data_IF_137058647475
#
_entry.id   IF_137058647475
#
_cell.length_a   1.000
_cell.length_b   1.000
_cell.length_c   1.000
_cell.angle_alpha   90.00
_cell.angle_beta   90.00
_cell.angle_gamma   90.00
#
_symmetry.space_group_name_H-M   'P 1'
#
loop_
_entity.id
_entity.type
_entity.pdbx_description
1 polymer ?
#
# COMPACT_ATOMS: atom_id res chain seq x y z
N UNK A 1 80.77 16.27 -27.50
CA UNK A 1 80.66 17.55 -27.28
C UNK A 1 78.99 17.64 -28.02
N UNK A 2 78.05 18.06 -27.47
CA UNK A 2 77.95 19.00 -26.00
C UNK A 2 77.07 18.69 -24.53
N UNK A 3 77.18 19.12 -23.44
CA UNK A 3 76.88 18.80 -22.59
C UNK A 3 75.25 19.15 -22.33
N UNK A 4 74.59 18.59 -21.12
CA UNK A 4 73.52 18.69 -19.87
C UNK A 4 72.98 20.49 -19.95
N UNK A 5 72.06 20.56 -18.99
CA UNK A 5 71.41 19.86 -17.78
C UNK A 5 70.70 19.34 -17.18
N UNK A 6 70.62 18.46 -16.51
CA UNK A 6 69.47 18.30 -15.22
C UNK A 6 68.43 19.01 -15.28
N UNK A 7 67.86 18.27 -14.22
CA UNK A 7 67.39 17.86 -12.89
C UNK A 7 65.74 16.67 -12.55
N UNK A 8 66.26 16.56 -11.39
CA UNK A 8 65.88 15.60 -10.67
C UNK A 8 64.48 15.77 -10.06
N UNK A 9 63.34 15.34 -9.64
CA UNK A 9 63.09 14.04 -8.63
C UNK A 9 61.69 13.36 -8.28
N UNK A 10 61.95 12.19 -7.91
CA UNK A 10 61.19 11.37 -7.10
C UNK A 10 59.83 10.81 -7.52
N UNK A 11 59.72 9.54 -7.83
CA UNK A 11 58.40 8.52 -7.88
C UNK A 11 58.25 7.96 -6.24
N UNK A 12 57.60 8.57 -5.60
CA UNK A 12 57.31 7.79 -4.12
C UNK A 12 56.40 6.87 -4.63
N UNK A 13 56.53 5.75 -4.14
CA UNK A 13 55.79 4.34 -4.11
C UNK A 13 55.07 4.43 -2.91
N UNK A 14 53.50 4.47 -3.33
CA UNK A 14 52.19 4.38 -2.43
C UNK A 14 51.80 2.96 -2.48
N UNK A 15 52.27 1.99 -2.23
CA UNK A 15 51.50 0.80 -1.76
C UNK A 15 50.31 1.13 -1.19
N UNK A 16 49.04 1.20 -1.91
CA UNK A 16 47.68 1.12 -1.32
C UNK A 16 47.06 0.00 -1.54
N UNK A 17 46.98 -0.58 -0.46
CA UNK A 17 46.56 -1.75 -0.19
C UNK A 17 44.75 -1.82 -0.27
N UNK A 18 44.06 -2.14 -2.04
CA UNK A 18 43.05 -2.55 -2.25
C UNK A 18 42.65 -3.89 -1.77
N UNK A 19 41.53 -3.90 -0.82
CA UNK A 19 41.19 -4.82 -0.34
C UNK A 19 39.84 -4.98 -0.86
N UNK A 20 40.16 -6.03 -2.28
CA UNK A 20 39.00 -6.61 -2.89
C UNK A 20 38.39 -7.19 -2.25
N UNK A 21 37.29 -7.10 -1.31
CA UNK A 21 36.09 -7.75 -0.68
C UNK A 21 35.17 -7.71 -1.56
N UNK A 22 35.57 -8.58 -2.85
CA UNK A 22 34.40 -9.00 -4.15
C UNK A 22 33.39 -9.44 -3.42
N UNK A 23 32.23 -8.82 -2.95
CA UNK A 23 31.03 -9.28 -2.95
C UNK A 23 30.01 -9.62 -4.18
N UNK A 24 30.75 -10.86 -3.93
CA UNK A 24 30.15 -11.44 -5.41
C UNK A 24 28.43 -12.16 -4.23
N UNK A 25 27.62 -10.86 -5.58
CA UNK A 25 26.08 -11.97 -5.33
C UNK A 25 26.17 -12.76 -5.56
N UNK A 26 26.23 -13.76 -4.91
CA UNK A 26 25.71 -14.78 -5.19
C UNK A 26 24.47 -14.92 -5.80
N UNK A 27 23.95 -15.67 -7.09
CA UNK A 27 22.62 -15.08 -7.45
C UNK A 27 21.93 -16.49 -6.32
N UNK A 28 20.61 -16.37 -6.03
CA UNK A 28 20.10 -17.09 -4.97
C UNK A 28 20.10 -18.46 -6.22
N UNK A 29 20.80 -19.51 -4.82
CA UNK A 29 20.70 -20.99 -5.87
C UNK A 29 19.63 -21.17 -6.43
N UNK A 30 19.41 -21.73 -7.61
CA UNK A 30 18.44 -22.03 -7.95
C UNK A 30 17.90 -23.40 -7.33
N UNK A 31 16.91 -22.97 -6.47
CA UNK A 31 15.69 -24.15 -5.86
C UNK A 31 14.90 -24.40 -6.85
N UNK A 32 14.85 -25.77 -7.07
CA UNK A 32 14.47 -26.41 -8.51
C UNK A 32 12.85 -26.09 -8.43
N UNK A 33 12.60 -25.80 -8.55
CA UNK A 33 11.09 -25.49 -8.85
C UNK A 33 10.37 -26.95 -7.80
N UNK A 34 10.64 -27.60 -8.09
CA UNK A 34 10.36 -29.22 -7.96
C UNK A 34 10.59 -29.25 -6.36
N UNK A 35 11.06 -28.21 -5.82
CA UNK A 35 11.65 -28.54 -4.21
C UNK A 35 10.27 -27.74 -3.16
N UNK A 36 9.65 -26.75 -3.95
CA UNK A 36 8.77 -26.02 -2.97
C UNK A 36 7.72 -27.27 -2.50
N UNK A 37 7.57 -27.20 -0.72
CA UNK A 37 6.41 -28.09 -0.48
C UNK A 37 5.27 -27.43 -1.00
N UNK A 38 4.15 -28.09 -1.89
CA UNK A 38 2.92 -27.74 -2.46
C UNK A 38 2.27 -27.80 -1.32
N UNK A 39 1.51 -26.61 -0.36
CA UNK A 39 1.24 -26.14 0.98
C UNK A 39 -0.54 -26.90 0.25
N UNK A 40 -1.11 -27.92 1.21
CA UNK A 40 -2.25 -28.34 0.97
C UNK A 40 -3.14 -27.26 1.11
N UNK A 41 -4.34 -27.35 0.21
CA UNK A 41 -5.54 -26.63 -0.19
C UNK A 41 -5.99 -25.95 1.42
N UNK A 42 -6.29 -26.42 2.62
CA UNK A 42 -6.32 -26.81 3.67
C UNK A 42 -5.38 -25.63 4.53
N UNK A 43 -4.33 -25.52 4.22
CA UNK A 43 -3.48 -24.67 5.03
C UNK A 43 -3.21 -23.40 4.25
N UNK A 44 -3.85 -23.39 2.56
CA UNK A 44 -3.89 -22.23 2.09
C UNK A 44 -4.99 -20.97 2.54
N UNK A 45 -5.63 -21.00 3.55
CA UNK A 45 -6.37 -20.06 4.24
C UNK A 45 -7.60 -19.72 3.99
N UNK A 46 -8.05 -20.44 2.86
CA UNK A 46 -9.56 -20.03 2.28
C UNK A 46 -10.71 -20.50 3.13
N UNK A 47 -10.35 -21.60 4.01
CA UNK A 47 -11.70 -21.81 5.37
C UNK A 47 -12.95 -22.19 4.76
N UNK A 48 -13.09 -22.24 3.83
CA UNK A 48 -14.29 -22.96 3.34
C UNK A 48 -14.25 -24.14 2.64
N UNK A 49 -14.93 -25.41 2.82
CA UNK A 49 -14.79 -26.94 2.42
C UNK A 49 -15.21 -26.43 0.96
N UNK A 50 -14.28 -27.07 0.14
CA UNK A 50 -14.35 -27.20 -1.37
C UNK A 50 -16.09 -27.62 -1.72
N UNK A 51 -16.28 -28.25 -0.75
CA UNK A 51 -17.89 -29.40 -1.04
C UNK A 51 -18.83 -28.20 -1.18
N UNK A 52 -18.43 -27.50 -0.31
CA UNK A 52 -19.86 -26.47 -0.07
C UNK A 52 -19.67 -24.98 -0.90
N UNK A 53 -18.57 -24.80 -1.42
CA UNK A 53 -18.21 -23.48 -2.29
C UNK A 53 -19.12 -23.67 -3.52
N UNK A 54 -19.59 -22.66 -3.85
CA UNK A 54 -20.39 -22.30 -5.00
C UNK A 54 -19.28 -22.63 -6.46
N UNK A 55 -19.32 -23.88 -6.56
CA UNK A 55 -18.71 -24.65 -7.82
C UNK A 55 -19.14 -23.90 -9.22
N UNK A 56 -17.91 -23.99 -9.80
CA UNK A 56 -18.48 -23.67 -11.60
C UNK A 56 -18.58 -24.81 -11.77
N UNK A 57 -19.57 -25.22 -12.43
CA UNK A 57 -20.36 -26.26 -12.82
C UNK A 57 -19.71 -26.74 -14.45
N UNK A 58 -19.02 -25.84 -15.08
CA UNK A 58 -18.53 -26.09 -16.41
C UNK A 58 -17.84 -27.71 -16.58
N UNK A 59 -18.58 -28.68 -17.80
CA UNK A 59 -17.58 -29.57 -17.62
C UNK A 59 -16.98 -29.37 -19.41
N UNK A 60 -16.70 -28.88 -19.82
CA UNK A 60 -16.94 -28.90 -21.27
C UNK A 60 -15.36 -28.57 -21.45
N UNK A 61 -14.78 -28.77 -22.40
CA UNK A 61 -13.30 -28.34 -23.55
C UNK A 61 -13.08 -26.82 -23.49
N UNK A 62 -14.09 -25.95 -23.63
CA UNK A 62 -14.05 -24.90 -23.43
C UNK A 62 -14.64 -24.13 -21.85
N UNK A 63 -13.47 -23.22 -21.81
CA UNK A 63 -13.29 -22.76 -20.39
C UNK A 63 -14.70 -21.87 -20.28
N UNK A 64 -15.84 -22.09 -19.41
CA UNK A 64 -17.35 -21.06 -19.24
C UNK A 64 -16.94 -20.81 -17.79
N UNK A 65 -17.21 -19.18 -18.31
CA UNK A 65 -17.22 -18.25 -17.06
C UNK A 65 -18.55 -18.82 -15.84
N UNK A 66 -18.31 -18.78 -14.62
CA UNK A 66 -19.31 -19.60 -13.92
C UNK A 66 -20.48 -18.42 -13.97
N UNK A 67 -21.41 -19.49 -13.98
CA UNK A 67 -23.28 -19.17 -14.44
C UNK A 67 -23.48 -18.70 -15.52
N UNK A 68 -22.39 -18.82 -16.66
CA UNK A 68 -23.03 -18.89 -17.97
C UNK A 68 -23.58 -17.60 -18.51
N UNK A 69 -23.54 -16.57 -18.14
CA UNK A 69 -23.90 -14.96 -18.37
C UNK A 69 -23.80 -14.60 -20.09
N UNK A 70 -24.77 -14.67 -20.79
CA UNK A 70 -24.40 -14.72 -21.93
C UNK A 70 -24.76 -13.00 -21.97
N UNK A 71 -24.84 -11.77 -21.19
CA UNK A 71 -25.06 -10.72 -21.43
C UNK A 71 -24.61 -10.25 -20.26
N UNK A 72 -23.54 -9.73 -19.78
CA UNK A 72 -23.42 -9.50 -18.29
C UNK A 72 -23.85 -7.92 -18.48
N UNK A 73 -23.58 -7.49 -16.90
CA UNK A 73 -24.08 -5.84 -16.72
C UNK A 73 -22.59 -5.37 -15.39
N UNK A 74 -22.30 -4.61 -15.71
CA UNK A 74 -21.01 -4.12 -14.81
C UNK A 74 -21.62 -2.79 -13.76
N UNK A 75 -23.12 -3.77 -13.99
CA UNK A 75 -23.26 -2.05 -12.59
C UNK A 75 -23.64 -3.30 -11.09
N UNK A 76 -23.37 -2.42 -10.03
CA UNK A 76 -23.31 -2.90 -8.80
C UNK A 76 -24.68 -3.53 -8.35
N UNK A 77 -24.78 -4.60 -8.02
CA UNK A 77 -25.88 -5.89 -7.08
C UNK A 77 -26.48 -5.55 -5.52
N UNK A 78 -25.35 -5.12 -4.82
CA UNK A 78 -26.19 -5.05 -3.69
C UNK A 78 -25.63 -3.74 -2.97
N UNK A 79 -26.09 -3.02 -1.90
CA UNK A 79 -25.26 -2.13 -1.25
C UNK A 79 -24.06 -2.38 -0.88
N UNK A 80 -23.57 -3.46 -0.72
CA UNK A 80 -22.13 -3.94 -0.35
C UNK A 80 -21.31 -3.55 -1.24
N UNK A 81 -21.69 -3.81 -2.79
CA UNK A 81 -20.97 -3.58 -3.73
C UNK A 81 -20.93 -2.34 -4.38
N UNK A 82 -22.14 -1.66 -4.04
CA UNK A 82 -22.09 -0.28 -3.95
C UNK A 82 -21.42 0.89 -3.51
N UNK A 83 -21.53 0.86 -1.76
CA UNK A 83 -20.85 1.37 -0.74
C UNK A 83 -19.28 1.20 -1.06
N UNK A 84 -18.78 0.15 -1.90
CA UNK A 84 -17.26 -0.59 -1.79
C UNK A 84 -16.60 0.66 -3.48
N UNK A 85 -17.49 0.19 -4.09
CA UNK A 85 -17.75 1.20 -5.75
C UNK A 85 -17.31 2.41 -5.36
N UNK A 86 -18.23 3.05 -4.73
CA UNK A 86 -18.26 4.05 -4.36
C UNK A 86 -17.18 4.69 -3.45
N UNK A 87 -16.43 3.75 -2.91
CA UNK A 87 -15.17 4.12 -2.24
C UNK A 87 -14.17 4.04 -3.04
N UNK A 88 -13.91 3.40 -3.68
CA UNK A 88 -12.67 3.32 -4.98
C UNK A 88 -13.31 4.54 -5.46
N UNK A 89 -14.75 4.78 -5.94
CA UNK A 89 -14.79 6.44 -7.13
C UNK A 89 -14.00 7.50 -5.98
N UNK A 90 -14.29 7.37 -4.92
CA UNK A 90 -13.42 8.47 -4.14
C UNK A 90 -12.15 8.47 -4.36
N UNK A 91 -11.40 7.27 -4.10
CA UNK A 91 -9.93 7.26 -4.39
C UNK A 91 -9.86 7.42 -5.63
N UNK A 92 -10.16 7.11 -6.97
CA UNK A 92 -10.01 7.92 -8.08
C UNK A 92 -9.93 8.83 -8.29
N UNK A 93 -11.10 9.85 -8.00
CA UNK A 93 -11.21 11.04 -7.74
C UNK A 93 -10.24 12.32 -7.07
N UNK A 94 -9.20 11.38 -6.05
CA UNK A 94 -8.10 11.81 -5.30
C UNK A 94 -7.14 11.62 -5.81
N UNK A 95 -6.67 10.85 -6.21
CA UNK A 95 -5.48 10.47 -7.12
C UNK A 95 -5.53 11.29 -8.66
N UNK A 96 -6.28 11.67 -8.81
CA UNK A 96 -6.81 12.54 -10.22
C UNK A 96 -6.48 14.01 -9.83
N UNK A 97 -7.33 14.26 -9.18
CA UNK A 97 -6.75 15.45 -8.23
C UNK A 97 -5.27 15.74 -7.91
N UNK A 98 -4.04 14.62 -7.10
CA UNK A 98 -3.37 15.00 -6.34
C UNK A 98 -2.39 15.04 -7.59
N UNK A 99 -2.52 13.70 -8.56
CA UNK A 99 -1.23 13.93 -9.46
C UNK A 99 -1.13 15.30 -10.38
N UNK A 100 -2.67 15.59 -11.08
CA UNK A 100 -2.42 16.93 -11.68
C UNK A 100 -2.19 18.27 -10.57
N UNK A 101 -2.49 17.89 -9.33
CA UNK A 101 -2.07 19.14 -8.39
C UNK A 101 -0.80 19.20 -8.00
N UNK A 102 -0.07 18.05 -8.04
CA UNK A 102 1.57 18.46 -7.71
C UNK A 102 2.54 18.38 -8.97
N UNK A 103 1.95 18.20 -10.26
CA UNK A 103 2.49 18.47 -11.90
C UNK A 103 2.46 20.33 -12.02
N UNK A 104 1.42 20.71 -11.34
CA UNK A 104 1.39 22.34 -11.19
C UNK A 104 1.93 23.20 -10.08
N UNK A 105 2.02 22.28 -8.94
CA UNK A 105 3.11 23.00 -7.64
C UNK A 105 3.71 23.56 -7.88
N UNK A 106 4.82 22.48 -8.52
CA UNK A 106 6.57 22.95 -8.15
C UNK A 106 6.66 23.25 -9.86
N UNK A 107 7.73 24.00 -9.98
CA UNK A 107 8.83 24.42 -10.74
C UNK A 107 9.26 23.04 -11.54
N UNK A 108 9.31 23.23 -13.43
CA UNK A 108 10.31 22.24 -13.61
C UNK A 108 12.00 22.18 -13.24
N UNK A 109 12.79 23.11 -12.20
CA UNK A 109 13.49 23.12 -11.99
C UNK A 109 13.32 22.20 -10.60
N UNK A 110 12.50 22.54 -10.00
CA UNK A 110 12.22 21.47 -8.36
C UNK A 110 12.12 20.38 -8.84
N UNK A 111 11.70 20.01 -9.57
CA UNK A 111 11.49 18.29 -9.95
C UNK A 111 12.90 18.42 -10.81
N UNK A 112 13.80 18.60 -11.39
CA UNK A 112 14.82 18.87 -12.11
C UNK A 112 15.64 17.93 -10.65
N UNK A 113 15.74 18.96 -9.57
CA UNK A 113 16.97 19.03 -8.27
C UNK A 113 16.15 17.47 -7.46
N UNK A 114 14.70 17.14 -7.71
CA UNK A 114 14.39 16.20 -7.48
C UNK A 114 14.74 14.87 -8.27
N UNK A 115 15.70 14.91 -9.48
CA UNK A 115 16.18 14.03 -10.27
C UNK A 115 14.77 13.57 -11.05
N UNK A 116 14.04 13.76 -10.86
CA UNK A 116 12.35 13.52 -12.03
C UNK A 116 12.49 14.49 -12.86
N UNK A 117 12.43 14.36 -14.00
CA UNK A 117 12.87 14.75 -15.71
C UNK A 117 11.78 14.73 -16.11
N UNK A 118 11.39 15.40 -16.99
CA UNK A 118 9.93 16.05 -18.43
C UNK A 118 9.89 14.05 -18.72
N UNK A 119 10.08 13.47 -18.56
CA UNK A 119 9.67 12.32 -19.01
C UNK A 119 8.84 11.05 -17.90
N UNK A 120 9.61 11.27 -16.65
CA UNK A 120 9.13 10.92 -15.44
C UNK A 120 7.98 11.96 -15.29
N UNK A 121 7.92 12.99 -15.19
CA UNK A 121 6.78 14.02 -15.83
C UNK A 121 5.40 13.72 -16.27
N UNK A 122 6.24 13.08 -17.57
CA UNK A 122 5.34 12.91 -18.57
C UNK A 122 3.91 11.35 -18.16
N UNK A 123 5.03 10.63 -17.46
CA UNK A 123 4.35 8.87 -16.63
C UNK A 123 3.59 9.73 -15.56
N UNK A 124 3.81 10.37 -14.95
CA UNK A 124 2.71 11.44 -14.41
C UNK A 124 1.40 12.04 -14.56
N UNK A 125 1.56 12.53 -15.54
CA UNK A 125 0.51 13.16 -16.40
C UNK A 125 -0.34 11.84 -16.93
N UNK A 126 -0.03 10.72 -17.61
CA UNK A 126 -0.32 9.69 -18.34
C UNK A 126 -1.02 8.84 -17.11
N UNK A 127 -0.54 8.38 -15.98
CA UNK A 127 -1.19 8.11 -14.93
C UNK A 127 -2.37 8.94 -14.27
N UNK A 128 -2.64 10.23 -14.23
CA UNK A 128 -3.94 11.49 -14.16
C UNK A 128 -4.77 11.17 -14.97
N UNK A 129 -4.23 10.73 -16.37
CA UNK A 129 -5.05 10.28 -17.19
C UNK A 129 -5.96 8.83 -17.33
N UNK A 130 -5.16 8.08 -16.49
CA UNK A 130 -5.91 6.87 -16.32
C UNK A 130 -6.75 6.67 -15.10
N UNK A 131 -6.96 7.60 -14.15
CA UNK A 131 -7.74 7.87 -13.28
C UNK A 131 -8.94 8.37 -14.06
N UNK A 132 -8.88 9.29 -14.71
CA UNK A 132 -10.34 9.74 -15.58
C UNK A 132 -11.01 8.38 -15.94
N UNK A 133 -10.14 7.55 -16.54
CA UNK A 133 -10.99 6.17 -16.94
C UNK A 133 -11.20 5.17 -16.13
N UNK A 134 -10.75 5.23 -14.32
CA UNK A 134 -11.46 4.57 -14.13
C UNK A 134 -12.38 4.88 -13.29
N UNK A 135 -12.48 6.78 -12.92
CA UNK A 135 -13.57 7.43 -12.68
C UNK A 135 -14.82 7.08 -13.57
N UNK A 136 -14.87 7.06 -14.64
CA UNK A 136 -15.75 7.26 -15.76
C UNK A 136 -16.46 5.55 -15.51
N UNK A 137 -15.62 4.52 -15.11
CA UNK A 137 -15.91 2.90 -15.75
C UNK A 137 -16.69 3.31 -13.87
N UNK A 138 -16.44 3.48 -12.81
CA UNK A 138 -16.93 3.20 -11.29
C UNK A 138 -17.93 3.95 -11.52
N UNK A 139 -18.09 5.26 -11.83
CA UNK A 139 -19.14 6.20 -12.19
C UNK A 139 -20.69 5.46 -13.13
N UNK A 140 -20.27 5.09 -13.79
CA UNK A 140 -20.99 4.32 -15.12
C UNK A 140 -21.27 3.01 -14.29
N UNK A 141 -20.60 2.05 -13.28
CA UNK A 141 -21.39 0.89 -12.58
C UNK A 141 -22.31 1.61 -11.11
N UNK A 142 -21.75 2.43 -10.70
CA UNK A 142 -22.53 3.36 -9.69
C UNK A 142 -24.14 3.86 -9.94
N UNK A 143 -24.07 4.41 -11.26
CA UNK A 143 -25.14 4.80 -12.12
C UNK A 143 -25.28 6.74 -11.73
N UNK A 144 -26.51 7.11 -11.40
CA UNK A 144 -27.14 8.54 -11.21
C UNK A 144 -26.72 8.72 -9.72
N UNK A 145 -26.39 8.31 -8.86
CA UNK A 145 -26.07 7.94 -7.69
C UNK A 145 -24.55 7.91 -7.28
N UNK A 146 -23.72 8.27 -8.07
CA UNK A 146 -22.24 8.23 -8.15
C UNK A 146 -21.87 9.12 -7.42
N UNK A 147 -20.84 9.29 -6.75
CA UNK A 147 -20.53 10.18 -5.83
C UNK A 147 -19.85 10.89 -6.76
N UNK A 148 -19.72 12.35 -6.65
CA UNK A 148 -19.17 13.29 -7.11
C UNK A 148 -17.80 14.13 -6.69
N UNK A 149 -16.35 14.33 -8.08
CA UNK A 149 -15.35 14.62 -6.85
C UNK A 149 -15.43 15.61 -5.55
N UNK A 150 -14.30 15.57 -4.97
CA UNK A 150 -14.34 16.54 -4.05
C UNK A 150 -13.63 17.51 -4.08
N UNK A 151 -13.11 18.51 -2.79
CA UNK A 151 -11.85 19.58 -2.52
C UNK A 151 -11.49 18.45 -1.61
N UNK A 152 -9.81 18.81 -1.86
CA UNK A 152 -9.12 17.85 -1.30
C UNK A 152 -7.73 18.91 -0.58
N UNK A 153 -6.80 18.52 0.28
CA UNK A 153 -5.85 18.90 1.40
C UNK A 153 -4.78 17.67 0.85
N UNK A 154 -3.60 18.75 0.37
CA UNK A 154 -2.48 17.81 0.97
C UNK A 154 -1.28 18.94 1.28
N UNK A 155 -0.28 18.15 2.36
CA UNK A 155 0.29 19.09 2.81
C UNK A 155 1.69 19.34 2.46
N UNK A 156 2.30 18.42 1.81
CA UNK A 156 3.37 18.55 1.09
C UNK A 156 4.21 20.01 0.61
N UNK A 157 5.73 19.92 0.98
CA UNK A 157 5.69 21.20 0.31
C UNK A 157 7.58 21.27 -0.39
N UNK A 158 7.90 19.87 -0.95
CA UNK A 158 8.39 19.56 -2.06
C UNK A 158 8.53 18.29 -2.19
N UNK A 159 9.19 18.17 -3.85
CA UNK A 159 8.69 16.73 -4.82
C UNK A 159 9.02 15.87 -4.44
N UNK A 160 9.87 15.46 -3.77
CA UNK A 160 10.19 14.19 -3.06
C UNK A 160 8.45 14.00 -1.71
N UNK A 161 8.49 15.11 -0.90
CA UNK A 161 7.74 14.71 -0.14
C UNK A 161 5.82 14.21 -0.94
N UNK A 162 5.82 15.29 -1.92
CA UNK A 162 4.61 15.16 -3.37
C UNK A 162 4.84 13.31 -3.86
N UNK A 163 5.94 13.21 -4.05
CA UNK A 163 6.05 11.56 -4.46
C UNK A 163 6.08 10.42 -3.32
N UNK A 164 6.46 10.99 -2.13
CA UNK A 164 6.28 10.18 -1.01
C UNK A 164 4.70 9.56 -0.65
N UNK A 165 3.81 10.86 -0.86
CA UNK A 165 2.83 11.17 -0.58
C UNK A 165 2.09 10.35 -1.47
N UNK A 166 1.85 10.15 -2.95
CA UNK A 166 1.38 10.09 -3.90
C UNK A 166 1.52 8.50 -3.33
N UNK A 167 3.00 7.47 -3.34
CA UNK A 167 3.47 6.40 -2.91
C UNK A 167 2.18 5.64 -2.12
N UNK A 168 2.54 6.23 -0.98
CA UNK A 168 1.31 5.97 0.28
C UNK A 168 -0.30 6.40 -0.06
N UNK A 169 -0.68 7.44 -0.94
CA UNK A 169 -1.82 7.41 -0.99
C UNK A 169 -2.26 6.50 -2.27
N UNK A 170 -1.72 5.98 -3.49
CA UNK A 170 -2.28 4.70 -4.13
C UNK A 170 -2.20 3.24 -3.42
N UNK A 171 -0.66 3.32 -2.44
CA UNK A 171 -1.26 1.92 -1.71
C UNK A 171 -2.45 1.75 -0.93
N UNK A 172 -2.88 2.67 -0.37
CA UNK A 172 -3.97 2.36 0.10
C UNK A 172 -5.49 2.19 -0.63
N UNK A 173 -5.14 3.04 -1.70
CA UNK A 173 -6.32 3.05 -2.51
C UNK A 173 -6.54 1.74 -3.14
N UNK A 174 -5.18 1.16 -3.69
CA UNK A 174 -4.69 -0.04 -3.94
C UNK A 174 -5.49 -1.27 -3.34
N UNK A 175 -4.91 -1.56 -1.83
CA UNK A 175 -4.78 -2.30 -0.96
C UNK A 175 -6.88 -2.37 -0.37
N UNK A 176 -6.57 -1.56 -0.47
CA UNK A 176 -8.42 -1.00 -0.18
C UNK A 176 -9.63 -1.93 -0.98
N UNK A 177 -9.37 -1.85 -2.53
CA UNK A 177 -9.86 -2.57 -3.46
C UNK A 177 -9.50 -3.87 -3.21
N UNK A 178 -8.47 -4.23 -3.14
CA UNK A 178 -7.67 -5.71 -3.25
C UNK A 178 -8.55 -6.46 -2.40
N UNK A 179 -8.61 -5.73 -0.53
CA UNK A 179 -9.44 -6.12 0.60
C UNK A 179 -10.95 -6.94 0.45
N UNK A 180 -11.50 -6.09 -0.75
CA UNK A 180 -12.90 -6.36 -0.63
C UNK A 180 -13.26 -6.58 -2.06
N UNK A 181 -12.41 -7.33 -3.22
CA UNK A 181 -12.81 -7.43 -4.92
C UNK A 181 -13.24 -9.10 -4.65
N UNK A 182 -12.59 -9.58 -4.14
CA UNK A 182 -13.13 -11.06 -3.73
C UNK A 182 -14.68 -11.41 -3.20
N UNK A 183 -15.20 -10.31 -2.56
CA UNK A 183 -16.48 -9.54 -1.63
C UNK A 183 -17.46 -9.19 -2.44
N UNK A 184 -17.38 -8.94 -3.88
CA UNK A 184 -18.40 -8.21 -4.01
C UNK A 184 -19.31 -9.66 -5.34
N UNK A 185 -20.98 -9.04 -5.13
CA UNK A 185 -21.55 -9.61 -5.45
C UNK A 185 -21.58 -9.90 -7.25
N UNK A 186 -21.53 -8.82 -7.77
CA UNK A 186 -21.17 -8.91 -9.49
C UNK A 186 -19.87 -8.92 -9.82
N UNK A 187 -19.72 -10.32 -9.86
CA UNK A 187 -17.96 -10.72 -11.05
C UNK A 187 -17.86 -9.74 -11.93
N UNK A 188 -18.70 -9.55 -12.81
CA UNK A 188 -18.51 -8.45 -13.89
C UNK A 188 -18.03 -6.95 -13.74
N UNK A 189 -18.68 -6.59 -12.64
CA UNK A 189 -18.22 -5.36 -11.69
C UNK A 189 -16.49 -5.38 -11.25
N UNK A 190 -16.51 -6.54 -10.34
CA UNK A 190 -15.41 -6.84 -9.74
C UNK A 190 -13.99 -7.11 -11.10
N UNK A 191 -14.67 -7.83 -12.25
CA UNK A 191 -13.39 -8.06 -12.91
C UNK A 191 -12.69 -7.11 -13.93
N UNK A 192 -14.01 -5.69 -13.71
CA UNK A 192 -13.15 -4.84 -14.31
C UNK A 192 -12.28 -3.67 -13.55
N UNK A 193 -12.48 -3.57 -12.11
CA UNK A 193 -12.06 -3.30 -10.96
C UNK A 193 -10.74 -3.58 -11.18
N UNK A 194 -10.67 -4.82 -11.23
CA UNK A 194 -9.68 -5.85 -11.08
C UNK A 194 -8.17 -5.36 -12.59
N UNK A 195 -8.85 -4.83 -13.28
CA UNK A 195 -8.31 -4.03 -14.55
C UNK A 195 -7.82 -2.88 -13.84
N UNK A 196 -8.65 -2.22 -13.28
CA UNK A 196 -7.88 -0.74 -12.75
C UNK A 196 -7.14 -0.84 -12.18
N UNK A 197 -7.32 -1.68 -10.65
CA UNK A 197 -6.36 -1.78 -9.41
C UNK A 197 -5.04 -2.08 -9.72
N UNK A 198 -5.36 -3.35 -11.09
CA UNK A 198 -3.52 -3.92 -11.31
C UNK A 198 -2.70 -2.62 -12.01
N UNK A 199 -3.40 -1.75 -12.38
CA UNK A 199 -3.30 -0.39 -12.90
C UNK A 199 -2.64 0.39 -11.50
N UNK A 200 -3.25 0.60 -10.91
CA UNK A 200 -2.96 1.32 -9.75
C UNK A 200 -1.38 0.64 -8.94
N UNK A 201 -1.85 -0.69 -8.78
CA UNK A 201 -0.43 -1.04 -8.49
C UNK A 201 1.04 -0.96 -9.15
N UNK A 202 0.66 -0.63 -10.87
CA UNK A 202 1.82 -0.08 -11.47
C UNK A 202 2.28 1.34 -11.10
N UNK A 203 1.36 2.05 -10.90
CA UNK A 203 1.47 3.63 -10.39
C UNK A 203 2.10 3.79 -9.34
N UNK A 204 2.08 3.25 -8.06
CA UNK A 204 2.33 2.62 -6.74
C UNK A 204 4.17 1.98 -6.90
N UNK A 205 4.36 1.21 -8.10
CA UNK A 205 5.56 0.80 -7.89
C UNK A 205 6.27 1.96 -8.66
N UNK A 206 5.82 2.92 -9.48
CA UNK A 206 6.36 3.92 -10.34
C UNK A 206 6.46 4.96 -9.37
N UNK A 207 5.95 5.06 -8.11
CA UNK A 207 6.07 6.36 -7.12
C UNK A 207 7.55 5.62 -6.39
N UNK A 208 7.03 4.34 -5.93
CA UNK A 208 8.46 3.69 -5.38
C UNK A 208 10.03 4.31 -6.48
N UNK A 209 9.66 4.03 -7.61
CA UNK A 209 10.89 4.30 -8.69
C UNK A 209 11.51 5.68 -8.39
N UNK A 210 10.64 6.88 -8.45
CA UNK A 210 10.53 8.00 -8.62
C UNK A 210 10.92 8.49 -6.76
N UNK A 211 10.66 7.98 -5.89
CA UNK A 211 11.43 7.78 -4.49
C UNK A 211 12.66 7.04 -4.37
N UNK A 212 13.23 6.53 -4.75
CA UNK A 212 14.74 6.22 -5.12
C UNK A 212 14.64 4.73 -3.99
N UNK A 213 13.14 3.86 -4.23
CA UNK A 213 13.07 2.74 -3.41
C UNK A 213 13.04 1.00 -3.99
N UNK A 214 13.17 0.44 -3.83
CA UNK A 214 13.29 -0.91 -4.49
C UNK A 214 11.59 -0.99 -5.04
N UNK A 215 11.40 -1.10 -6.41
CA UNK A 215 9.43 -1.20 -7.09
C UNK A 215 8.93 -2.31 -6.72
N UNK A 216 9.52 -3.39 -6.24
CA UNK A 216 8.81 -5.03 -6.18
C UNK A 216 9.43 -5.54 -5.12
N UNK A 217 9.03 -4.98 -3.76
CA UNK A 217 9.75 -5.50 -2.26
C UNK A 217 9.09 -6.35 -2.20
N UNK A 218 7.83 -6.93 -1.79
CA UNK A 218 6.74 -7.96 -1.80
C UNK A 218 6.28 -8.89 -3.03
N UNK A 219 6.21 -10.25 -2.22
CA UNK A 219 5.63 -11.53 -3.60
C UNK A 219 4.00 -11.20 -3.62
N UNK A 220 3.18 -10.25 -2.79
CA UNK A 220 1.84 -10.37 -3.22
C UNK A 220 1.28 -9.45 -2.64
N UNK A 221 0.14 -8.69 -3.04
CA UNK A 221 -0.38 -7.38 -2.87
C UNK A 221 -1.40 -7.62 -1.70
N UNK A 222 -0.90 -6.51 -0.05
CA UNK A 222 -1.73 -6.38 0.38
C UNK A 222 -3.51 -5.78 0.17
N UNK A 223 -4.26 -7.07 1.13
CA UNK A 223 -5.76 -6.40 1.09
C UNK A 223 -5.91 -5.65 2.26
N UNK A 224 -6.76 -4.23 2.25
CA UNK A 224 -7.13 -4.20 3.73
C UNK A 224 -8.83 -3.80 3.67
N UNK A 225 -9.43 -3.67 4.65
CA UNK A 225 -11.10 -3.39 4.77
C UNK A 225 -11.38 -2.50 4.33
N UNK A 226 -12.36 -1.92 3.74
CA UNK A 226 -12.87 -0.96 3.25
C UNK A 226 -12.98 0.28 4.27
N UNK A 227 -13.54 0.55 5.42
CA UNK A 227 -13.36 0.65 6.93
C UNK A 227 -11.72 1.39 7.16
N UNK A 228 -10.86 0.52 6.86
CA UNK A 228 -9.59 0.73 6.57
C UNK A 228 -9.11 1.93 6.08
N UNK A 229 -9.30 1.61 4.74
CA UNK A 229 -8.88 2.30 3.50
C UNK A 229 -9.32 3.87 3.20
N UNK A 230 -10.75 3.72 4.28
CA UNK A 230 -11.92 5.27 4.39
C UNK A 230 -11.11 5.61 5.34
N UNK A 231 -10.79 5.16 6.54
CA UNK A 231 -10.02 6.12 7.82
C UNK A 231 -8.88 6.49 6.94
N UNK A 232 -8.23 6.10 6.39
CA UNK A 232 -6.89 6.90 5.62
C UNK A 232 -7.00 7.78 4.59
N UNK A 233 -8.21 7.64 3.82
CA UNK A 233 -8.62 8.93 2.74
C UNK A 233 -9.49 9.88 3.00
N UNK A 234 -10.23 9.86 4.20
CA UNK A 234 -11.41 10.35 4.75
C UNK A 234 -10.45 11.72 5.00
N UNK A 235 -9.60 12.00 5.81
CA UNK A 235 -8.56 13.15 6.43
C UNK A 235 -8.43 14.30 5.52
N UNK A 236 -8.55 13.83 4.13
CA UNK A 236 -7.42 13.96 2.85
C UNK A 236 -8.72 15.22 2.33
N UNK A 237 -9.88 14.60 2.20
CA UNK A 237 -11.52 15.04 1.75
C UNK A 237 -11.50 16.31 2.30
N UNK A 238 -11.91 17.60 2.18
CA UNK A 238 -12.08 18.96 2.87
C UNK A 238 -13.63 18.99 2.28
N UNK A 239 -14.67 18.59 1.81
CA UNK A 239 -15.81 18.95 1.36
C UNK A 239 -16.11 18.29 -0.04
N UNK A 240 -16.90 18.26 -0.02
CA UNK A 240 -18.27 17.13 -1.02
C UNK A 240 -19.02 17.86 -1.43
N UNK A 241 -19.57 17.66 -2.76
CA UNK A 241 -21.00 18.07 -3.36
C UNK A 241 -22.22 17.67 -2.54
N UNK A 242 -23.19 18.47 -2.01
CA UNK A 242 -24.38 18.26 -1.29
C UNK A 242 -24.68 16.77 -1.54
N UNK A 243 -24.76 16.74 -3.01
CA UNK A 243 -25.55 15.60 -3.80
C UNK A 243 -24.67 13.74 -3.28
N UNK A 244 -23.78 14.59 -2.54
CA UNK A 244 -22.46 13.13 -2.61
C UNK A 244 -23.33 12.40 -0.76
N UNK A 245 -23.17 10.94 -1.11
CA UNK A 245 -24.14 10.08 -0.04
C UNK A 245 -22.74 9.99 1.12
N UNK A 246 -22.97 9.73 2.19
CA UNK A 246 -21.75 9.61 3.05
C UNK A 246 -21.94 8.00 2.54
N UNK A 247 -20.68 7.59 3.05
CA UNK A 247 -20.24 6.16 2.66
C UNK A 247 -20.63 5.07 4.34
N UNK A 248 -21.18 4.08 3.51
CA UNK A 248 -21.23 3.30 4.94
C UNK A 248 -20.31 2.49 5.60
N UNK A 249 -19.15 3.17 5.76
CA UNK A 249 -17.87 2.56 6.67
C UNK A 249 -17.71 3.32 7.72
N UNK A 250 -17.18 3.12 8.83
CA UNK A 250 -16.84 3.56 10.16
C UNK A 250 -15.56 3.86 9.59
N UNK A 251 -15.25 4.98 10.62
CA UNK A 251 -14.05 5.43 10.94
C UNK A 251 -13.23 5.07 12.18
N UNK A 252 -12.00 4.65 12.07
CA UNK A 252 -11.49 4.30 13.51
C UNK A 252 -10.69 5.49 14.13
N UNK A 253 -10.27 6.05 15.48
CA UNK A 253 -9.20 6.46 16.02
C UNK A 253 -7.74 6.14 15.02
N UNK A 254 -7.31 7.66 14.75
CA UNK A 254 -5.78 7.72 14.34
C UNK A 254 -4.84 6.78 14.85
N UNK A 255 -4.10 6.27 14.79
CA UNK A 255 -2.94 5.36 15.06
C UNK A 255 -1.54 6.33 14.53
N UNK A 256 -0.40 6.97 15.51
CA UNK A 256 0.70 7.56 14.99
C UNK A 256 1.69 6.94 15.17
N UNK A 257 2.21 6.20 14.32
CA UNK A 257 3.76 5.59 14.44
C UNK A 257 4.75 6.90 14.40
N UNK A 258 5.23 6.65 15.84
CA UNK A 258 6.24 8.10 15.64
C UNK A 258 7.59 7.81 15.31
N UNK A 259 8.09 6.74 15.22
CA UNK A 259 9.58 6.31 14.36
C UNK A 259 9.35 5.70 13.39
N UNK A 260 8.73 6.06 12.64
CA UNK A 260 8.64 5.66 11.31
C UNK A 260 10.11 5.51 10.53
N UNK A 261 10.48 4.55 9.35
CA UNK A 261 11.67 5.26 8.98
C UNK A 261 11.28 6.00 7.44
N UNK A 262 12.40 7.00 7.48
CA UNK A 262 12.34 7.96 6.63
C UNK A 262 12.22 7.38 5.30
N UNK A 263 11.51 7.32 4.30
CA UNK A 263 12.05 6.54 3.18
C UNK A 263 12.49 7.87 2.03
N UNK A 264 12.01 8.92 2.34
CA UNK A 264 13.24 9.88 1.00
C UNK A 264 14.25 9.79 1.44
N UNK A 265 14.58 10.20 2.55
CA UNK A 265 16.54 9.76 3.16
C UNK A 265 16.98 8.72 2.47
N UNK A 266 16.55 7.86 2.58
CA UNK A 266 16.63 6.29 2.12
C UNK A 266 16.87 6.07 0.86
N UNK A 267 15.55 6.76 0.11
CA UNK A 267 16.14 6.27 -1.40
C UNK A 267 17.10 7.83 -1.88
N UNK A 268 17.10 8.88 -1.06
CA UNK A 268 18.15 9.37 -1.52
C UNK A 268 19.28 8.70 -1.19
N UNK A 269 19.56 8.34 -0.28
CA UNK A 269 21.33 7.77 0.12
C UNK A 269 21.21 6.84 -0.85
N UNK A 270 20.33 5.59 -1.64
CA UNK A 270 20.46 4.93 -2.96
C UNK A 270 20.74 5.58 -4.12
N UNK A 271 21.15 6.95 -3.81
CA UNK A 271 20.92 7.79 -5.32
C UNK A 271 19.82 8.13 -5.70
N UNK A 272 18.81 8.17 -5.08
CA UNK A 272 17.61 8.54 -5.98
C UNK A 272 16.46 7.92 -6.88
N UNK A 273 15.52 8.79 -8.04
CA UNK A 273 14.85 8.22 -8.44
C UNK A 273 15.18 7.66 -9.65
N UNK A 274 15.09 5.78 -9.69
CA UNK A 274 15.86 4.85 -10.55
C UNK A 274 14.85 3.95 -10.64
N UNK A 275 15.20 3.56 -12.40
CA UNK A 275 14.33 1.99 -11.97
C UNK A 275 14.42 1.15 -11.19
N UNK A 276 15.65 0.98 -10.21
CA UNK A 276 15.59 0.02 -9.57
C UNK A 276 16.94 0.35 -8.85
N UNK A 277 17.27 -0.19 -7.56
CA UNK A 277 18.07 -0.09 -6.51
C UNK A 277 18.04 -1.20 -5.47
N UNK A 278 18.99 -1.39 -4.66
CA UNK A 278 18.91 -2.56 -3.75
C UNK A 278 18.56 -2.41 -2.37
N UNK A 279 17.59 -1.31 -2.44
CA UNK A 279 16.74 -0.66 -0.74
C UNK A 279 15.33 -1.17 -0.83
N UNK A 280 15.87 -2.55 -0.84
CA UNK A 280 14.81 -3.90 -0.40
C UNK A 280 14.03 -3.92 1.07
N UNK A 281 14.49 -2.87 1.78
CA UNK A 281 14.04 -2.93 3.49
C UNK A 281 14.69 -1.59 3.95
N UNK A 282 14.12 -0.84 4.90
CA UNK A 282 13.56 -0.09 5.53
C UNK A 282 13.90 -0.15 7.09
N UNK A 283 13.59 -1.04 7.50
CA UNK A 283 13.89 -1.22 8.83
C UNK A 283 13.78 -3.12 9.20
N UNK A 284 13.63 -3.40 10.20
CA UNK A 284 14.57 -4.83 10.37
C UNK A 284 13.24 -6.05 11.58
N UNK A 285 13.39 -6.81 11.67
CA UNK A 285 12.81 -7.71 13.00
C UNK A 285 13.78 -7.10 14.08
N UNK A 286 12.29 -7.16 14.84
CA UNK A 286 12.97 -6.95 16.95
C UNK A 286 12.99 -5.20 16.57
N UNK A 287 13.04 -4.68 15.63
CA UNK A 287 13.01 -3.46 15.62
C UNK A 287 11.69 -2.53 16.89
N UNK A 288 12.22 -1.86 18.03
CA UNK A 288 11.28 -1.11 18.48
C UNK A 288 10.03 -0.33 17.84
N UNK A 289 9.02 -0.25 18.06
CA UNK A 289 7.84 0.64 17.64
C UNK A 289 6.90 1.51 18.41
N UNK A 290 7.30 2.64 18.58
CA UNK A 290 6.39 3.82 19.43
C UNK A 290 4.92 3.97 18.81
N UNK A 291 3.78 3.98 19.21
CA UNK A 291 2.52 4.01 18.87
C UNK A 291 1.82 5.60 19.47
N UNK A 292 1.57 6.18 19.31
CA UNK A 292 0.88 7.02 19.84
C UNK A 292 -0.93 7.15 19.11
N UNK A 293 -1.61 7.01 19.83
CA UNK A 293 -3.08 6.63 19.29
C UNK A 293 -4.42 7.57 20.05
N UNK A 294 -5.22 8.11 18.83
CA UNK A 294 -6.15 9.11 19.59
C UNK A 294 -7.05 8.17 20.27
N UNK A 295 -8.33 9.07 21.12
CA UNK A 295 -9.37 8.28 21.43
C UNK A 295 -10.45 8.60 20.91
N UNK A 296 -11.49 7.54 20.70
CA UNK A 296 -12.92 7.19 19.93
C UNK A 296 -13.69 9.12 19.96
N UNK A 297 -14.31 9.33 19.17
CA UNK A 297 -14.89 10.12 18.95
C UNK A 297 -14.87 11.72 18.47
N UNK A 298 -13.69 11.78 17.83
CA UNK A 298 -12.71 12.63 16.96
C UNK A 298 -13.77 12.76 15.93
N UNK A 299 -14.21 13.58 15.18
CA UNK A 299 -14.47 14.28 14.00
C UNK A 299 -13.63 14.47 12.52
N UNK A 300 -14.10 13.63 11.69
CA UNK A 300 -13.47 13.24 10.48
C UNK A 300 -14.10 13.31 9.15
N UNK A 301 -13.51 13.61 7.99
CA UNK A 301 -13.85 13.67 6.34
C UNK A 301 -14.90 14.67 6.64
N UNK A 302 -15.41 14.64 5.08
CA UNK A 302 -16.25 15.49 4.82
C UNK A 302 -17.85 15.50 4.80
N UNK A 303 -18.06 13.93 5.42
CA UNK A 303 -19.50 14.09 5.58
C UNK A 303 -19.66 13.51 7.72
N UNK A 304 -18.35 14.65 8.03
CA UNK A 304 -18.02 14.63 9.84
C UNK A 304 -18.33 13.70 11.13
N UNK A 305 -18.10 12.35 10.32
CA UNK A 305 -18.22 11.15 10.54
C UNK A 305 -17.28 11.13 11.82
N UNK A 306 -17.68 10.64 12.99
CA UNK A 306 -17.05 10.38 14.42
C UNK A 306 -16.01 8.68 14.14
N UNK A 307 -14.98 8.79 15.09
CA UNK A 307 -14.11 7.58 14.52
C UNK A 307 -14.62 7.18 16.37
N UNK A 308 -14.45 5.52 15.95
CA UNK A 308 -15.34 4.52 16.61
C UNK A 308 -14.45 3.36 17.17
N UNK A 309 -14.58 2.61 18.14
CA UNK A 309 -13.98 1.34 18.52
C UNK A 309 -15.17 0.55 19.09
N UNK A 310 -15.08 -1.02 18.63
CA UNK A 310 -16.21 -1.77 19.29
C UNK A 310 -15.62 -2.79 20.29
N UNK A 311 -14.15 -2.17 20.61
CA UNK A 311 -13.31 -2.61 21.82
C UNK A 311 -13.34 -2.01 23.40
N UNK A 312 -13.11 -2.36 24.73
CA UNK A 312 -13.05 -1.99 25.61
C UNK A 312 -11.85 -0.06 25.69
N UNK A 313 -11.13 0.12 24.39
CA UNK A 313 -10.33 1.36 24.18
C UNK A 313 -9.05 0.87 24.43
N UNK A 314 -8.88 -0.55 25.29
CA UNK A 314 -7.66 -0.99 25.56
C UNK A 314 -6.63 -2.09 24.88
N UNK A 315 -5.69 -1.79 24.04
CA UNK A 315 -5.04 -2.59 22.78
C UNK A 315 -4.28 -3.34 23.57
N UNK A 316 -4.02 -4.68 22.90
CA UNK A 316 -2.58 -5.86 23.72
C UNK A 316 -2.13 -6.01 22.55
N UNK A 317 -2.22 -6.07 21.19
CA UNK A 317 -1.52 -5.91 20.35
C UNK A 317 -1.33 -5.03 19.42
N UNK A 318 -0.16 -5.14 18.68
CA UNK A 318 -0.12 -4.50 17.10
C UNK A 318 0.04 -5.55 15.80
N UNK A 319 -1.35 -5.33 15.25
CA UNK A 319 -1.16 -6.10 13.96
C UNK A 319 -0.95 -5.76 12.91
N UNK A 320 0.01 -6.36 12.47
CA UNK A 320 0.85 -5.88 11.07
C UNK A 320 0.46 -6.40 10.05
N UNK A 321 -0.45 -5.67 9.08
CA UNK A 321 -1.24 -6.70 7.77
C UNK A 321 -0.44 -6.23 6.62
N UNK A 322 -0.04 -7.77 6.21
CA UNK A 322 0.48 -7.56 4.81
C UNK A 322 0.55 -8.73 4.00
N UNK A 323 0.62 -8.47 2.86
CA UNK A 323 0.51 -9.77 1.72
C UNK A 323 -0.56 -10.57 2.19
N UNK A 324 -0.22 -11.92 2.25
CA UNK A 324 -1.43 -13.24 3.24
C UNK A 324 -1.83 -12.94 4.48
N UNK A 325 -1.27 -12.34 5.13
CA UNK A 325 -1.37 -12.37 6.72
C UNK A 325 -1.62 -11.41 7.57
N UNK A 326 -2.09 -11.40 8.68
CA UNK A 326 -1.79 -10.62 9.69
C UNK A 326 -0.89 -11.18 10.93
N UNK A 327 0.07 -10.51 11.37
CA UNK A 327 1.14 -11.00 11.88
C UNK A 327 0.88 -9.64 12.83
N UNK A 328 0.76 -10.84 14.47
CA UNK A 328 0.70 -10.20 15.82
C UNK A 328 2.10 -9.67 16.28
N UNK A 329 2.17 -8.68 16.98
CA UNK A 329 3.27 -8.52 18.08
C UNK A 329 2.53 -7.83 19.35
N UNK A 330 3.10 -8.94 20.96
CA UNK A 330 2.38 -8.19 22.08
C UNK A 330 2.34 -6.56 22.19
N UNK A 331 1.89 -5.24 22.55
CA UNK A 331 2.66 -4.60 23.21
C UNK A 331 2.55 -4.37 24.64
N UNK A 332 3.52 -3.86 24.70
CA UNK A 332 4.16 -3.44 26.29
C UNK A 332 4.12 -1.77 26.34
N UNK A 333 4.53 -0.89 27.69
CA UNK A 333 4.20 0.07 28.09
C UNK A 333 3.35 1.01 28.17
N UNK A 334 1.71 0.13 27.63
CA UNK A 334 0.41 0.32 27.43
C UNK A 334 0.14 1.60 28.25
N UNK A 335 0.08 2.86 28.15
CA UNK A 335 -0.68 4.00 29.04
C UNK A 335 -1.60 4.63 27.97
N UNK A 336 -2.80 4.07 27.99
CA UNK A 336 -4.42 4.05 27.81
C UNK A 336 -5.00 5.63 27.95
N UNK A 337 -4.09 6.32 29.23
CA UNK A 337 -4.66 7.79 29.25
C UNK A 337 -3.61 8.86 28.11
N UNK A 338 -2.47 8.54 28.19
CA UNK A 338 -1.52 8.97 27.35
C UNK A 338 -2.14 8.43 25.72
N UNK A 339 -2.51 7.25 25.82
CA UNK A 339 -2.51 6.82 24.36
C UNK A 339 -1.42 6.60 24.01
N UNK A 340 -0.23 5.74 24.46
CA UNK A 340 1.13 5.27 24.00
C UNK A 340 1.26 4.24 24.28
N UNK A 341 1.88 3.11 23.06
CA UNK A 341 2.18 1.94 23.39
C UNK A 341 3.30 1.55 22.49
N UNK A 342 3.91 0.45 22.92
CA UNK A 342 5.27 0.09 22.16
C UNK A 342 5.10 -1.98 21.37
N UNK A 343 5.79 -1.96 20.63
CA UNK A 343 5.87 -3.06 20.44
C UNK A 343 7.50 -3.17 20.05
N UNK A 344 7.75 -4.94 19.25
CA UNK A 344 8.72 -5.15 18.42
C UNK A 344 8.77 -5.44 17.29
N UNK A 345 8.94 -4.89 15.94
CA UNK A 345 8.27 -5.46 14.83
C UNK A 345 8.67 -7.01 14.86
N UNK A 346 7.50 -8.17 14.01
CA UNK A 346 7.60 -9.37 13.77
C UNK A 346 8.50 -9.60 12.68
N UNK A 347 9.29 -10.79 12.58
CA UNK A 347 9.74 -11.19 11.61
C UNK A 347 8.86 -12.06 11.44
N UNK A 348 9.86 -13.19 10.48
CA UNK A 348 8.84 -13.81 9.56
C UNK A 348 9.26 -13.87 7.65
N UNK A 349 8.87 -15.14 6.97
CA UNK A 349 8.72 -14.95 6.00
C UNK A 349 7.67 -15.50 5.30
N UNK A 350 7.33 -15.28 4.09
CA UNK A 350 5.95 -15.76 3.64
C UNK A 350 5.90 -16.90 3.31
N UNK A 351 7.19 -17.65 2.87
CA UNK A 351 6.80 -19.01 2.89
C UNK A 351 8.17 -19.82 3.40
N UNK A 352 8.78 -20.63 4.10
CA UNK A 352 10.05 -21.37 5.00
C UNK A 352 11.33 -20.99 4.34
N UNK A 353 10.86 -20.53 2.69
CA UNK A 353 12.57 -20.04 2.04
C UNK A 353 11.52 -18.77 1.25
N UNK A 354 11.36 -17.35 1.77
CA UNK A 354 11.17 -16.15 0.96
C UNK A 354 11.37 -14.61 1.41
N UNK A 355 10.70 -13.91 1.08
CA UNK A 355 10.83 -13.02 1.55
C UNK A 355 10.28 -12.55 3.20
N UNK A 356 11.00 -11.11 3.90
CA UNK A 356 10.09 -10.86 4.61
C UNK A 356 9.01 -10.98 4.33
N UNK A 357 7.90 -11.10 5.62
CA UNK A 357 6.98 -10.87 5.59
C UNK A 357 6.45 -9.31 5.62
N UNK A 358 7.23 -8.96 6.45
CA UNK A 358 6.88 -7.35 6.80
C UNK A 358 8.02 -6.66 5.74
N UNK A 359 7.84 -6.23 4.28
CA UNK A 359 8.36 -5.36 3.50
C UNK A 359 7.37 -4.54 3.08
N UNK A 360 7.46 -3.41 2.29
CA UNK A 360 7.20 -2.61 1.81
C UNK A 360 6.22 -1.44 2.33
N UNK A 361 5.32 -1.03 1.75
CA UNK A 361 4.22 -0.19 2.65
C UNK A 361 2.77 -1.32 2.99
N UNK A 362 3.35 -1.47 4.43
CA UNK A 362 2.31 -2.49 5.17
C UNK A 362 1.46 -1.38 5.95
N UNK A 363 0.30 -2.06 6.60
CA UNK A 363 -0.50 -1.55 7.42
C UNK A 363 -0.29 -2.20 9.05
N UNK A 364 -0.74 -0.98 9.92
CA UNK A 364 -0.84 -1.17 11.23
C UNK A 364 -2.34 -0.94 11.94
N UNK A 365 -2.62 -1.95 12.67
CA UNK A 365 -3.56 -1.20 13.69
C UNK A 365 -3.49 -1.84 15.11
N UNK A 366 -3.78 -1.13 16.07
CA UNK A 366 -4.07 -1.28 17.42
C UNK A 366 -4.74 -2.57 17.69
N UNK A 367 -4.55 -3.54 18.19
CA UNK A 367 -6.17 -4.79 18.25
C UNK A 367 -6.13 -5.10 20.11
N UNK A 368 -7.52 -5.38 20.42
CA UNK A 368 -7.12 -6.19 21.59
C UNK A 368 -7.36 -7.68 21.21
N UNK A 369 -7.77 -8.13 19.96
CA UNK A 369 -7.26 -9.80 20.10
C UNK A 369 -5.84 -10.03 19.03
N UNK A 370 -5.86 -10.76 18.70
CA UNK A 370 -4.46 -11.44 17.64
C UNK A 370 -5.42 -12.44 17.12
N UNK A 371 -6.86 -12.65 16.73
CA UNK A 371 -7.42 -13.06 15.91
C UNK A 371 -6.73 -13.31 14.95
N UNK A 372 -6.81 -15.19 14.35
CA UNK A 372 -5.77 -15.34 12.83
C UNK A 372 -6.96 -14.66 11.85
N UNK A 373 -6.77 -13.86 10.52
CA UNK A 373 -6.73 -13.40 9.53
C UNK A 373 -6.59 -13.94 8.18
N UNK A 374 -7.34 -14.21 7.64
CA UNK A 374 -6.65 -14.68 5.75
C UNK A 374 -7.69 -13.32 5.03
N UNK A 375 -6.86 -12.74 3.84
CA UNK A 375 -7.52 -11.65 3.05
C UNK A 375 -9.11 -12.45 2.73
N UNK A 376 -9.22 -13.50 3.16
CA UNK A 376 -11.24 -13.61 2.40
C UNK A 376 -11.89 -13.58 3.89
N UNK A 377 -11.03 -13.24 5.03
CA UNK A 377 -12.14 -12.53 6.21
C UNK A 377 -11.81 -11.29 7.03
N UNK A 378 -10.37 -11.18 6.43
CA UNK A 378 -10.02 -9.91 7.55
C UNK A 378 -11.02 -8.61 7.53
N UNK A 379 -11.89 -8.82 7.15
CA UNK A 379 -12.95 -7.24 7.10
C UNK A 379 -12.83 -7.63 8.72
N UNK A 380 -13.44 -9.40 9.23
CA UNK A 380 -13.97 -8.93 10.53
C UNK A 380 -12.75 -8.51 11.68
N UNK A 381 -11.42 -8.23 11.48
CA UNK A 381 -10.83 -7.25 11.92
C UNK A 381 -11.04 -5.89 12.79
N UNK A 382 -12.00 -5.33 11.97
CA UNK A 382 -13.03 -3.93 11.85
C UNK A 382 -13.80 -3.98 13.53
N UNK A 383 -13.85 -5.17 13.97
CA UNK A 383 -14.43 -5.47 15.42
C UNK A 383 -13.95 -5.61 16.63
N UNK A 384 -12.65 -5.43 16.14
CA UNK A 384 -11.37 -5.40 17.34
C UNK A 384 -10.28 -4.55 17.35
N UNK A 385 -10.61 -3.71 16.52
CA UNK A 385 -9.85 -2.13 15.84
C UNK A 385 -10.05 -1.19 16.97
N UNK A 386 -8.64 -0.85 17.83
CA UNK A 386 -8.73 0.12 18.74
C UNK A 386 -8.53 1.67 18.46
N UNK A 387 -7.39 1.06 17.67
CA UNK A 387 -7.25 2.71 17.00
C UNK A 387 -6.26 2.13 15.18
N UNK A 388 -6.12 2.79 14.42
CA UNK A 388 -5.34 2.66 13.09
C UNK A 388 -6.88 2.49 12.11
N UNK A 389 -6.25 1.71 11.31
CA UNK A 389 -4.80 1.67 10.28
C UNK A 389 -4.22 2.87 10.25
N UNK A 390 -2.65 2.65 10.51
CA UNK A 390 -1.65 4.13 10.16
C UNK A 390 -0.63 3.10 9.13
N UNK A 391 -0.42 3.56 8.18
CA UNK A 391 0.76 3.86 7.18
C UNK A 391 2.16 3.36 7.69
N UNK A 392 2.58 2.14 7.14
CA UNK A 392 4.29 1.92 7.57
C UNK A 392 5.00 1.09 6.22
N UNK A 393 6.08 1.86 5.99
CA UNK A 393 6.77 1.64 4.91
C UNK A 393 7.65 0.83 5.40
N UNK A 394 7.62 -0.19 5.74
CA UNK A 394 8.20 -1.66 6.68
C UNK A 394 9.28 -1.63 5.31
N UNK A 395 10.33 -2.16 5.64
CA UNK A 395 11.32 -3.05 4.62
C UNK A 395 12.23 -3.55 5.19
#
# INVERSE_FOLDING_TARGET
MVAFPNLFTFLHLAVGCASFLSSVSSAPSQLRRDQIPIVPPAQLGAGADPRQAGMNLSESYQPNSSFLVKKPTSQVFSNFDFQSIALALHQEYIELDLFNYGLVKFSDADYDAAGIDADDRHLIRHMAQQEIGHAVALSNMLGPKAPKQCTYRYEFQTVPEFIDFSQRLTKWGESGVYGFLNLLDNRASAQILLQSITTEARQQMSFRQFEGLFPMPEWFETGIPQSWAWTLLSPWIVSCPEENQPLAWEIYPALNWTNQPDAIAAGKAAGGPSISNNVTALTQEGQENTFVWDKPGKTQGPYKQKTKTHTSGVPKFAAYVSQFNVTYAPLYDVDTNAGTAKARQPGGTVYPQGPSLINSTIFVALTDTDTFYTPANLSLINYHVVAGPAIYQAG
#
